data_IF_831603273614
#
_entry.id   IF_831603273614
#
_cell.length_a   1.000
_cell.length_b   1.000
_cell.length_c   1.000
_cell.angle_alpha   90.00
_cell.angle_beta   90.00
_cell.angle_gamma   90.00
#
_symmetry.space_group_name_H-M   'P 1'
#
loop_
_entity.id
_entity.type
_entity.pdbx_description
1 polymer ?
#
# COMPACT_ATOMS: atom_id res chain seq x y z
N UNK A 1 -14.17 5.76 6.39
CA UNK A 1 -15.34 4.58 5.23
C UNK A 1 -14.58 3.96 4.30
N UNK A 2 -13.90 4.99 3.31
CA UNK A 2 -13.10 4.67 2.08
C UNK A 2 -11.87 3.30 3.04
N UNK A 3 -11.34 3.40 4.16
CA UNK A 3 -10.65 2.63 5.21
C UNK A 3 -11.02 1.41 5.00
N UNK A 4 -12.54 1.16 5.47
CA UNK A 4 -12.91 -0.42 5.55
C UNK A 4 -13.18 -1.18 4.26
N UNK A 5 -12.87 -0.61 3.39
CA UNK A 5 -12.91 -1.09 1.69
C UNK A 5 -11.17 -2.01 1.67
N UNK A 6 -10.56 -1.00 1.55
CA UNK A 6 -8.59 -0.89 2.01
C UNK A 6 -8.29 -2.34 3.55
N UNK A 7 -8.94 -2.10 4.29
CA UNK A 7 -8.62 -3.15 5.29
C UNK A 7 -9.30 -4.51 4.77
N UNK A 8 -10.50 -4.53 4.10
CA UNK A 8 -11.36 -5.76 3.70
C UNK A 8 -10.21 -6.56 2.75
N UNK A 9 -9.92 -5.19 1.42
CA UNK A 9 -8.90 -6.34 0.60
C UNK A 9 -7.82 -6.55 0.98
N UNK A 10 -7.15 -5.91 2.45
CA UNK A 10 -6.04 -6.58 3.38
C UNK A 10 -6.18 -7.33 4.09
N UNK A 11 -7.49 -7.68 4.44
CA UNK A 11 -8.23 -9.03 5.64
C UNK A 11 -8.13 -10.20 4.66
N UNK A 12 -8.32 -10.06 3.22
CA UNK A 12 -8.87 -11.07 1.71
C UNK A 12 -7.67 -11.60 1.74
N UNK A 13 -6.22 -10.08 1.52
CA UNK A 13 -5.33 -10.70 1.43
C UNK A 13 -4.16 -11.34 2.33
N UNK A 14 -4.36 -11.17 3.29
CA UNK A 14 -3.33 -11.67 4.55
C UNK A 14 -4.37 -13.06 4.70
N UNK A 15 -5.64 -13.22 4.53
CA UNK A 15 -6.29 -14.66 4.64
C UNK A 15 -6.15 -15.44 3.68
N UNK A 16 -5.15 -14.84 2.17
CA UNK A 16 -5.03 -15.68 1.52
C UNK A 16 -3.30 -15.95 1.62
N UNK A 17 -2.47 -14.91 2.14
CA UNK A 17 -1.66 -15.30 3.05
C UNK A 17 -1.68 -16.48 3.76
N UNK A 18 -2.83 -16.85 4.88
CA UNK A 18 -2.53 -17.87 5.51
C UNK A 18 -3.48 -19.42 5.17
N UNK A 19 -3.46 -19.54 4.06
CA UNK A 19 -4.13 -20.60 3.43
C UNK A 19 -4.42 -20.63 2.32
N UNK A 20 -3.01 -21.69 2.28
CA UNK A 20 -2.85 -22.41 0.48
C UNK A 20 -3.49 -24.00 0.70
N UNK A 21 -3.73 -24.06 1.74
CA UNK A 21 -4.74 -25.19 1.96
C UNK A 21 -5.97 -25.85 2.10
N UNK A 22 -6.72 -24.18 1.59
CA UNK A 22 -7.93 -25.05 1.64
C UNK A 22 -9.05 -24.12 0.41
N UNK A 23 -8.79 -24.13 -0.89
CA UNK A 23 -9.29 -23.42 -1.75
C UNK A 23 -10.32 -23.11 -1.77
N UNK A 24 -11.69 -24.05 -1.43
CA UNK A 24 -12.64 -23.70 -1.54
C UNK A 24 -13.36 -22.88 0.44
N UNK A 25 -12.49 -23.40 0.99
CA UNK A 25 -13.11 -22.63 2.38
C UNK A 25 -12.63 -21.16 2.11
N UNK A 26 -11.38 -20.27 1.42
CA UNK A 26 -10.82 -19.49 0.89
C UNK A 26 -11.72 -18.68 0.06
N UNK A 27 -12.36 -19.21 -1.23
CA UNK A 27 -13.56 -18.80 -2.29
C UNK A 27 -14.81 -18.39 -1.15
N UNK A 28 -15.07 -19.41 -0.44
CA UNK A 28 -16.53 -18.88 0.17
C UNK A 28 -16.20 -17.61 1.26
N UNK A 29 -15.21 -17.94 2.02
CA UNK A 29 -15.45 -16.32 2.68
C UNK A 29 -14.36 -15.15 2.00
N UNK A 30 -14.05 -15.31 0.69
CA UNK A 30 -13.98 -14.16 0.19
C UNK A 30 -15.05 -14.15 -1.04
N UNK A 31 -15.60 -14.52 -1.21
CA UNK A 31 -17.16 -14.23 -1.96
C UNK A 31 -17.90 -13.46 -0.90
N UNK A 32 -18.53 -14.09 0.45
CA UNK A 32 -18.97 -13.14 1.61
C UNK A 32 -18.70 -12.12 1.54
N UNK A 33 -17.32 -11.98 1.93
CA UNK A 33 -16.82 -10.69 2.17
C UNK A 33 -16.90 -9.59 1.04
N UNK A 34 -16.50 -9.75 -0.20
CA UNK A 34 -16.91 -9.02 -1.54
C UNK A 34 -18.17 -9.05 -1.45
N UNK A 35 -19.01 -9.47 -1.23
CA UNK A 35 -20.48 -9.29 -1.17
C UNK A 35 -21.20 -8.37 -0.70
N UNK A 36 -20.74 -8.28 1.06
CA UNK A 36 -21.06 -7.42 1.50
C UNK A 36 -20.14 -5.76 1.53
N UNK A 37 -18.54 -6.08 1.16
CA UNK A 37 -18.10 -4.95 1.74
C UNK A 37 -17.90 -4.21 0.30
N UNK A 38 -17.49 -4.62 -1.41
CA UNK A 38 -17.68 -4.07 -2.29
C UNK A 38 -18.79 -3.43 -2.71
N UNK A 39 -20.19 -3.82 -2.38
CA UNK A 39 -21.11 -2.27 -2.22
C UNK A 39 -21.10 -1.23 -1.69
N UNK A 40 -20.37 -1.31 -0.46
CA UNK A 40 -20.64 -0.20 0.38
C UNK A 40 -19.52 0.85 -0.05
N UNK A 41 -18.47 0.65 -0.69
CA UNK A 41 -17.68 1.73 -1.12
C UNK A 41 -18.10 2.53 -1.98
N UNK A 42 -18.06 3.59 -1.50
CA UNK A 42 -18.47 5.37 -2.20
C UNK A 42 -17.83 5.53 -3.22
N UNK A 43 -17.26 5.63 -4.41
CA UNK A 43 -16.60 6.62 -5.11
C UNK A 43 -15.98 5.26 -5.93
N UNK A 44 -16.01 4.36 -5.35
CA UNK A 44 -15.01 3.17 -5.73
C UNK A 44 -15.67 2.36 -7.22
N UNK A 45 -14.96 1.72 -8.33
CA UNK A 45 -15.60 0.78 -9.43
C UNK A 45 -16.73 -0.07 -9.26
N UNK A 46 -16.50 -0.76 -8.07
CA UNK A 46 -17.39 -2.00 -7.31
C UNK A 46 -18.57 -0.68 -6.97
N UNK A 47 -18.61 -0.01 -6.65
CA UNK A 47 -19.89 0.77 -5.94
C UNK A 47 -21.41 0.54 -7.05
N UNK A 48 -20.95 0.59 -8.35
CA UNK A 48 -22.19 0.96 -9.51
C UNK A 48 -22.45 -0.98 -9.73
N UNK A 49 -21.82 -1.69 -9.27
CA UNK A 49 -21.85 -3.16 -9.36
C UNK A 49 -23.35 -3.64 -8.94
N UNK A 50 -23.69 -4.60 -8.78
CA UNK A 50 -24.98 -5.25 -8.39
C UNK A 50 -23.86 -6.55 -7.75
N UNK A 51 -24.53 -7.16 -6.72
CA UNK A 51 -24.03 -8.14 -6.08
C UNK A 51 -23.71 -9.36 -6.80
N UNK A 52 -25.13 -9.68 -7.68
CA UNK A 52 -24.42 -10.60 -9.11
C UNK A 52 -23.64 -10.66 -9.77
N UNK A 53 -23.49 -9.36 -10.29
CA UNK A 53 -22.35 -9.18 -11.16
C UNK A 53 -20.67 -8.92 -10.03
N UNK A 54 -20.62 -8.95 -8.72
CA UNK A 54 -19.38 -8.98 -8.20
C UNK A 54 -19.49 -10.52 -8.08
N UNK A 55 -20.43 -11.63 -7.51
CA UNK A 55 -19.96 -12.51 -7.43
C UNK A 55 -19.42 -13.46 -9.00
N UNK A 56 -19.95 -12.95 -10.04
CA UNK A 56 -19.28 -13.68 -11.29
C UNK A 56 -17.96 -12.79 -11.51
N UNK A 57 -17.69 -11.65 -11.19
CA UNK A 57 -16.29 -11.41 -11.20
C UNK A 57 -15.06 -12.18 -10.44
N UNK A 58 -15.78 -12.69 -8.92
CA UNK A 58 -14.84 -13.03 -8.47
C UNK A 58 -14.45 -14.61 -8.79
N UNK A 59 -15.85 -14.88 -9.62
CA UNK A 59 -15.08 -16.40 -10.09
C UNK A 59 -14.16 -16.10 -11.51
N UNK A 60 -14.35 -15.05 -11.83
CA UNK A 60 -13.22 -14.72 -12.97
C UNK A 60 -11.47 -14.24 -12.56
N UNK A 61 -11.50 -14.38 -11.28
CA UNK A 61 -10.20 -14.13 -10.95
C UNK A 61 -8.95 -15.08 -11.73
N UNK A 62 -7.99 -14.22 -12.27
CA UNK A 62 -6.94 -14.99 -13.51
C UNK A 62 -5.90 -15.24 -12.33
N UNK A 63 -5.56 -14.63 -11.30
CA UNK A 63 -3.92 -14.86 -10.33
C UNK A 63 -4.13 -14.06 -8.77
N UNK A 64 -3.53 -14.39 -8.13
CA UNK A 64 -3.30 -13.17 -6.77
C UNK A 64 -1.93 -13.11 -7.07
N UNK A 65 -1.78 -12.07 -6.47
CA UNK A 65 -0.05 -11.39 -6.58
C UNK A 65 1.08 -11.98 -6.14
N UNK A 66 2.39 -11.97 -6.58
CA UNK A 66 3.45 -12.75 -6.45
C UNK A 66 3.84 -12.63 -4.62
N UNK A 67 4.45 -13.92 -4.26
CA UNK A 67 4.48 -14.00 -2.55
C UNK A 67 4.71 -13.26 -1.63
N UNK A 68 5.77 -11.90 -2.40
CA UNK A 68 5.67 -10.37 -0.89
C UNK A 68 4.83 -9.50 -1.60
N UNK A 69 3.67 -9.27 -2.21
CA UNK A 69 2.70 -9.19 -2.97
C UNK A 69 1.49 -10.01 -3.47
N UNK A 70 1.09 -10.78 -2.16
CA UNK A 70 -0.19 -11.48 -2.33
C UNK A 70 -1.46 -11.11 -2.30
N UNK A 71 -1.53 -10.19 -1.42
CA UNK A 71 -2.46 -8.81 -1.17
C UNK A 71 -2.82 -8.14 -2.65
N UNK A 72 -3.02 -8.72 -3.71
CA UNK A 72 -3.39 -8.45 -4.95
C UNK A 72 -3.72 -8.63 -5.79
N UNK A 73 -4.68 -8.68 -6.37
CA UNK A 73 -5.81 -9.59 -7.49
C UNK A 73 -5.99 -9.15 -8.68
N UNK A 74 -5.49 -9.80 -9.53
CA UNK A 74 -6.34 -10.08 -11.00
C UNK A 74 -7.22 -10.67 -11.33
N UNK A 75 -8.35 -9.55 -12.32
CA UNK A 75 -9.24 -10.19 -13.03
C UNK A 75 -9.57 -10.13 -14.31
N UNK A 76 -10.18 -11.26 -14.88
CA UNK A 76 -10.26 -11.49 -16.42
C UNK A 76 -11.36 -10.67 -16.60
N UNK A 77 -12.25 -9.63 -17.34
CA UNK A 77 -13.38 -9.10 -17.60
C UNK A 77 -13.13 -9.33 -19.18
N UNK A 78 -12.56 -10.06 -19.82
CA UNK A 78 -12.63 -9.91 -21.32
C UNK A 78 -13.67 -11.01 -21.68
N UNK A 79 -14.57 -10.00 -22.53
CA UNK A 79 -15.55 -11.04 -23.43
C UNK A 79 -15.18 -12.48 -24.21
N UNK A 80 -15.88 -12.94 -23.89
CA UNK A 80 -15.88 -14.39 -24.67
C UNK A 80 -14.51 -15.21 -23.94
N UNK A 81 -13.36 -14.99 -23.45
CA UNK A 81 -12.31 -15.15 -23.07
C UNK A 81 -12.53 -16.58 -22.65
N UNK A 82 -12.48 -17.68 -22.67
CA UNK A 82 -12.72 -18.91 -21.69
C UNK A 82 -11.71 -19.36 -21.30
N UNK A 83 -11.36 -19.51 -19.91
CA UNK A 83 -10.30 -20.11 -19.25
C UNK A 83 -10.25 -20.40 -17.98
N UNK A 84 -9.53 -21.16 -16.92
CA UNK A 84 -9.72 -21.77 -15.73
C UNK A 84 -9.41 -21.02 -14.98
N UNK A 85 -10.74 -20.53 -14.26
CA UNK A 85 -10.59 -20.01 -12.78
C UNK A 85 -9.38 -20.78 -12.17
N UNK A 86 -9.00 -19.45 -10.81
CA UNK A 86 -7.97 -19.90 -9.82
C UNK A 86 -8.39 -21.20 -9.24
N UNK A 87 -9.97 -21.39 -8.60
CA UNK A 87 -11.00 -21.83 -8.14
C UNK A 87 -11.21 -23.43 -8.86
N UNK A 88 -11.04 -23.73 -10.17
CA UNK A 88 -10.89 -24.89 -10.76
C UNK A 88 -9.92 -26.20 -10.85
N UNK A 89 -9.50 -26.70 -10.71
CA UNK A 89 -8.55 -28.13 -10.95
C UNK A 89 -8.41 -28.66 -11.92
N UNK A 90 -9.70 -28.66 -13.37
CA UNK A 90 -9.87 -29.23 -14.15
C UNK A 90 -10.65 -27.93 -15.38
N UNK A 91 -9.86 -28.01 -16.30
CA UNK A 91 -10.62 -27.67 -17.44
C UNK A 91 -10.00 -28.35 -19.09
N UNK A 92 -10.85 -28.05 -20.05
CA UNK A 92 -10.63 -29.05 -20.94
C UNK A 92 -10.13 -27.64 -21.97
N UNK A 93 -10.11 -26.27 -21.62
CA UNK A 93 -9.21 -25.62 -22.37
C UNK A 93 -7.82 -25.73 -21.95
N UNK A 94 -6.79 -25.40 -22.80
CA UNK A 94 -5.50 -25.65 -22.63
C UNK A 94 -4.53 -24.32 -22.17
N UNK A 95 -3.93 -24.20 -21.62
CA UNK A 95 -3.18 -23.03 -21.39
C UNK A 95 -2.40 -22.24 -22.76
N UNK A 96 -3.09 -21.20 -22.72
CA UNK A 96 -2.75 -20.60 -23.86
C UNK A 96 -1.18 -19.79 -23.30
N UNK A 97 0.05 -19.34 -24.19
CA UNK A 97 0.85 -18.99 -24.03
C UNK A 97 0.72 -17.61 -23.20
N UNK A 98 0.04 -16.85 -23.86
CA UNK A 98 -0.77 -15.18 -23.91
C UNK A 98 -1.02 -14.99 -21.94
N UNK A 99 -1.74 -16.14 -21.44
CA UNK A 99 -2.05 -16.18 -19.96
C UNK A 99 -0.75 -16.21 -19.09
N UNK A 100 0.53 -16.86 -18.96
CA UNK A 100 1.42 -16.56 -18.71
C UNK A 100 2.11 -15.65 -18.64
N UNK A 101 2.50 -14.76 -19.91
CA UNK A 101 2.78 -13.57 -19.98
C UNK A 101 1.83 -12.18 -19.32
N UNK A 102 0.71 -12.52 -19.25
CA UNK A 102 -0.30 -11.82 -18.65
C UNK A 102 0.23 -11.74 -17.76
N UNK A 103 0.04 -12.87 -16.35
CA UNK A 103 0.63 -12.94 -15.62
C UNK A 103 1.67 -12.35 -14.80
N UNK A 104 2.71 -13.05 -15.38
CA UNK A 104 4.03 -12.67 -15.32
C UNK A 104 4.33 -11.10 -15.63
N UNK A 105 3.66 -10.66 -16.69
CA UNK A 105 3.64 -8.83 -16.54
C UNK A 105 3.11 -8.00 -15.55
N UNK A 106 1.85 -8.63 -14.64
CA UNK A 106 1.13 -8.18 -13.90
C UNK A 106 2.22 -8.54 -12.24
N UNK A 107 2.92 -9.39 -12.55
CA UNK A 107 3.55 -9.93 -11.11
C UNK A 107 5.05 -9.17 -11.16
N UNK A 108 5.37 -8.66 -12.36
CA UNK A 108 6.48 -7.73 -12.54
C UNK A 108 6.09 -6.27 -12.18
N UNK A 109 5.18 -5.95 -12.65
CA UNK A 109 3.98 -4.51 -11.68
C UNK A 109 4.07 -4.42 -10.79
N UNK A 110 3.68 -5.73 -10.09
CA UNK A 110 3.52 -5.14 -8.49
C UNK A 110 4.36 -5.48 -7.64
N UNK A 111 5.69 -5.76 -7.98
CA UNK A 111 7.21 -6.09 -7.66
C UNK A 111 7.60 -4.68 -7.81
N UNK A 112 7.84 -4.45 -8.73
CA UNK A 112 8.07 -2.49 -8.90
C UNK A 112 6.93 -1.60 -9.54
N UNK A 113 6.44 -1.26 -7.89
CA UNK A 113 5.24 -0.11 -7.90
C UNK A 113 5.87 0.80 -8.31
N UNK A 114 5.21 2.02 -8.94
CA UNK A 114 5.28 3.40 -9.72
C UNK A 114 6.00 4.87 -8.70
N UNK A 115 5.95 4.80 -7.60
CA UNK A 115 6.68 5.30 -6.88
C UNK A 115 7.71 5.14 -6.18
N UNK A 116 7.67 4.07 -5.80
CA UNK A 116 9.48 3.70 -4.94
C UNK A 116 10.03 2.84 -5.93
N UNK A 117 9.23 2.25 -6.45
CA UNK A 117 9.79 0.54 -7.02
C UNK A 117 9.87 -0.46 -5.95
N UNK A 118 8.68 -0.38 -5.29
CA UNK A 118 8.45 -1.13 -3.92
C UNK A 118 7.31 -2.01 -4.33
N UNK A 119 7.21 -3.21 -3.15
CA UNK A 119 6.30 -4.01 -3.53
C UNK A 119 4.51 -3.27 -3.48
N UNK A 120 3.64 -3.73 -4.68
CA UNK A 120 2.30 -3.15 -4.43
C UNK A 120 1.62 -3.72 -3.51
N UNK A 121 0.74 -3.35 -2.68
CA UNK A 121 -0.49 -3.91 -1.74
C UNK A 121 -2.16 -2.89 -1.62
N UNK A 122 -2.68 -3.91 -1.91
CA UNK A 122 -4.23 -3.73 -1.65
C UNK A 122 -4.51 -3.32 -3.00
N UNK A 123 -3.96 -3.41 -4.33
CA UNK A 123 -4.70 -3.40 -5.29
C UNK A 123 -5.49 -4.46 -6.31
N UNK A 124 -6.35 -4.18 -7.01
CA UNK A 124 -7.17 -4.91 -7.89
C UNK A 124 -6.90 -4.64 -9.45
N UNK A 125 -6.39 -5.18 -10.04
CA UNK A 125 -6.13 -4.82 -11.74
C UNK A 125 -7.18 -5.77 -12.23
N UNK A 126 -8.44 -4.88 -13.40
CA UNK A 126 -9.39 -5.43 -14.40
C UNK A 126 -8.77 -5.41 -15.33
N UNK A 127 -8.49 -6.70 -16.38
CA UNK A 127 -8.21 -6.43 -17.54
C UNK A 127 -9.45 -6.48 -18.59
N UNK A 128 -10.10 -5.66 -19.04
CA UNK A 128 -11.37 -5.55 -20.04
C UNK A 128 -11.24 -6.08 -21.31
N UNK A 129 -10.33 -5.26 -21.87
CA UNK A 129 -9.82 -6.17 -23.58
C UNK A 129 -8.13 -6.22 -23.54
N UNK A 130 -7.86 -6.41 -24.64
CA UNK A 130 -6.75 -7.07 -25.25
C UNK A 130 -6.61 -7.55 -26.60
N UNK A 131 -5.79 -7.18 -27.04
CA UNK A 131 -5.60 -7.37 -28.78
C UNK A 131 -3.84 -7.68 -28.73
N UNK A 132 -3.83 -9.07 -29.70
CA UNK A 132 -2.71 -9.46 -30.27
C UNK A 132 -2.62 -10.30 -31.56
N UNK A 133 -1.49 -9.84 -32.19
CA UNK A 133 -1.05 -10.61 -33.46
C UNK A 133 -0.91 -11.96 -33.41
N UNK A 134 -1.42 -12.93 -33.87
CA UNK A 134 -1.13 -14.55 -33.69
C UNK A 134 -0.12 -14.71 -34.16
N UNK A 135 0.45 -14.36 -35.43
CA UNK A 135 1.55 -14.70 -35.71
C UNK A 135 3.21 -14.24 -35.71
N UNK A 136 3.04 -13.73 -34.29
CA UNK A 136 4.27 -13.67 -33.91
C UNK A 136 4.76 -14.56 -32.90
N UNK A 137 5.86 -15.53 -32.87
CA UNK A 137 6.25 -16.39 -31.82
C UNK A 137 6.69 -15.34 -30.83
N UNK A 138 7.81 -14.17 -30.69
CA UNK A 138 8.16 -13.50 -29.67
C UNK A 138 7.05 -12.42 -29.22
N UNK A 139 5.86 -12.65 -29.33
CA UNK A 139 4.51 -12.03 -28.62
C UNK A 139 4.18 -12.24 -27.38
N UNK A 140 4.92 -13.20 -26.71
CA UNK A 140 4.23 -13.16 -25.71
C UNK A 140 5.48 -12.54 -24.43
N UNK A 141 6.70 -12.20 -24.76
CA UNK A 141 7.43 -10.81 -24.14
C UNK A 141 6.98 -9.36 -24.17
N UNK A 142 6.25 -9.14 -25.92
CA UNK A 142 6.12 -7.81 -26.07
C UNK A 142 4.76 -7.64 -25.12
N UNK A 143 3.97 -8.75 -24.94
CA UNK A 143 2.33 -9.02 -24.08
C UNK A 143 3.21 -8.43 -22.37
N UNK A 144 3.63 -9.28 -21.64
CA UNK A 144 4.56 -8.97 -20.62
C UNK A 144 4.93 -7.77 -20.83
N UNK A 145 5.23 -6.99 -21.08
CA UNK A 145 5.99 -5.49 -21.26
C UNK A 145 5.03 -4.39 -21.45
N UNK A 146 3.98 -4.90 -22.29
CA UNK A 146 3.11 -3.99 -22.27
C UNK A 146 2.34 -4.14 -21.58
N UNK A 147 1.82 -5.36 -20.97
CA UNK A 147 0.69 -5.29 -19.55
C UNK A 147 1.36 -4.88 -18.36
N UNK A 148 2.56 -4.62 -18.21
CA UNK A 148 3.54 -3.84 -16.96
C UNK A 148 3.73 -2.47 -17.46
N UNK A 149 3.43 -2.09 -18.88
CA UNK A 149 3.79 -0.32 -18.84
C UNK A 149 2.03 -0.11 -19.05
N UNK A 150 0.37 -0.79 -19.23
CA UNK A 150 -0.14 -0.07 -19.14
C UNK A 150 -0.63 -0.13 -17.68
N UNK A 151 -0.33 -0.90 -16.88
CA UNK A 151 -0.68 -1.18 -15.59
C UNK A 151 0.38 0.07 -14.91
N UNK A 152 1.53 0.41 -15.15
CA UNK A 152 2.09 1.64 -14.77
C UNK A 152 1.38 2.89 -15.08
N UNK A 153 0.90 3.09 -16.37
CA UNK A 153 -0.16 3.94 -16.73
C UNK A 153 -0.87 4.55 -16.69
N UNK A 154 -2.04 3.65 -16.04
CA UNK A 154 -3.19 3.61 -15.23
C UNK A 154 -3.10 4.01 -13.89
N UNK A 155 -1.70 3.48 -12.82
CA UNK A 155 -1.93 3.78 -12.01
C UNK A 155 -1.13 5.13 -11.39
N UNK A 156 -0.66 5.37 -12.65
CA UNK A 156 -0.09 6.92 -13.02
C UNK A 156 -1.37 8.26 -12.60
N UNK A 157 -2.40 7.77 -13.43
CA UNK A 157 -3.78 8.22 -13.35
C UNK A 157 -4.52 8.23 -12.15
N UNK A 158 -4.26 7.47 -10.70
CA UNK A 158 -4.35 6.87 -9.44
C UNK A 158 -3.75 8.08 -8.23
N UNK A 159 -4.84 8.53 -7.48
CA UNK A 159 -3.91 9.15 -6.21
C UNK A 159 -3.11 7.46 -5.25
N UNK A 160 -2.23 7.24 -5.47
CA UNK A 160 -1.50 6.58 -5.03
C UNK A 160 -1.14 7.00 -3.59
N UNK A 161 -0.76 6.15 -2.60
CA UNK A 161 -0.72 6.39 -1.31
C UNK A 161 0.81 5.63 -0.64
N UNK A 162 1.59 5.82 -0.15
CA UNK A 162 2.54 4.66 0.51
C UNK A 162 1.36 4.01 1.72
N UNK A 163 1.94 2.33 2.23
CA UNK A 163 1.36 1.80 2.76
C UNK A 163 2.59 1.60 4.03
N UNK A 164 2.65 1.87 5.41
CA UNK A 164 3.71 1.91 6.35
C UNK A 164 3.55 0.50 6.99
N UNK A 165 4.76 -0.26 7.32
CA UNK A 165 3.80 -0.92 8.35
C UNK A 165 3.96 -0.41 9.52
N UNK A 166 2.87 -1.02 10.78
CA UNK A 166 3.27 -0.70 11.78
C UNK A 166 3.28 -1.68 12.74
N UNK A 167 3.98 -1.02 13.83
CA UNK A 167 4.34 -1.57 15.34
C UNK A 167 3.44 -1.46 16.16
N UNK A 168 2.55 -2.58 16.94
CA UNK A 168 1.98 -2.33 18.31
C UNK A 168 2.60 -1.86 18.98
N UNK A 169 3.18 -1.24 20.10
CA UNK A 169 4.46 -1.45 20.98
C UNK A 169 3.43 -1.23 22.32
N UNK A 170 3.79 -2.25 23.07
CA UNK A 170 3.37 -2.32 24.22
C UNK A 170 4.40 -1.08 25.13
N UNK A 171 4.00 -0.08 25.97
CA UNK A 171 4.95 -0.14 26.69
C UNK A 171 4.67 -0.05 28.46
N UNK A 172 5.06 -0.73 29.57
CA UNK A 172 4.90 -0.82 30.40
C UNK A 172 5.79 0.40 31.04
N UNK A 173 5.17 0.88 32.17
CA UNK A 173 6.21 2.39 33.05
C UNK A 173 4.88 2.70 34.18
N UNK A 174 6.03 3.15 35.27
CA UNK A 174 5.29 3.95 36.60
C UNK A 174 4.00 5.01 36.39
N UNK A 175 3.45 5.65 36.80
CA UNK A 175 2.93 6.26 37.19
C UNK A 175 3.44 7.80 36.92
N UNK A 176 4.76 7.97 37.73
CA UNK A 176 5.85 8.85 37.31
C UNK A 176 6.50 9.37 36.26
N UNK A 177 5.92 8.10 34.97
CA UNK A 177 7.12 8.67 33.86
C UNK A 177 5.97 8.67 32.27
N UNK A 178 4.59 7.80 33.11
CA UNK A 178 3.70 8.01 31.96
C UNK A 178 3.65 9.66 31.24
N UNK A 179 3.53 10.76 32.13
CA UNK A 179 3.30 11.79 30.89
C UNK A 179 4.61 12.22 29.87
N UNK A 180 5.88 11.70 30.33
CA UNK A 180 7.13 11.69 29.24
C UNK A 180 7.32 10.46 28.58
N UNK A 181 6.37 9.19 28.49
CA UNK A 181 5.84 8.38 27.59
C UNK A 181 5.51 8.71 26.72
N UNK A 182 4.11 9.56 27.10
CA UNK A 182 3.41 10.00 25.95
C UNK A 182 3.95 11.40 25.16
N UNK A 183 4.90 12.10 25.34
CA UNK A 183 5.73 12.54 24.94
C UNK A 183 6.27 12.18 23.62
N UNK A 184 7.30 10.87 24.23
CA UNK A 184 8.12 10.66 23.04
C UNK A 184 7.02 9.52 22.05
N UNK A 185 5.97 9.09 22.57
CA UNK A 185 5.37 8.37 21.31
C UNK A 185 4.40 9.83 20.26
N UNK A 186 4.20 10.63 21.06
CA UNK A 186 3.61 11.58 20.03
C UNK A 186 5.25 12.43 19.07
N UNK A 187 6.06 12.35 19.43
CA UNK A 187 7.27 13.07 18.95
C UNK A 187 7.45 12.25 17.67
N UNK A 188 7.17 10.52 17.77
CA UNK A 188 7.37 9.35 16.69
C UNK A 188 6.01 9.08 16.13
N UNK A 189 5.14 10.32 16.23
CA UNK A 189 3.50 9.98 15.63
C UNK A 189 2.89 8.99 16.23
N UNK A 190 2.74 8.05 16.99
CA UNK A 190 2.56 7.05 17.59
C UNK A 190 1.30 6.90 17.45
N UNK A 191 0.12 6.49 17.50
CA UNK A 191 -1.42 6.44 18.12
C UNK A 191 -1.25 5.67 18.99
N UNK A 192 -1.89 6.20 20.33
CA UNK A 192 -2.43 5.90 21.44
C UNK A 192 -3.52 5.32 21.11
N UNK A 193 -3.53 3.72 21.49
CA UNK A 193 -4.90 2.92 21.13
C UNK A 193 -5.41 2.72 22.80
N UNK A 194 -4.88 2.33 23.87
CA UNK A 194 -5.29 1.67 25.02
C UNK A 194 -4.41 2.02 26.35
N UNK A 195 -4.59 2.74 27.38
CA UNK A 195 -3.76 2.65 28.73
C UNK A 195 -4.86 2.28 29.47
N UNK A 196 -4.47 1.14 30.41
CA UNK A 196 -4.71 0.15 31.50
C UNK A 196 -3.35 0.10 32.62
N UNK A 197 -4.12 -0.23 33.73
CA UNK A 197 -3.61 -0.26 34.97
C UNK A 197 -3.00 -1.37 35.08
N UNK A 198 -2.50 -2.35 35.08
CA UNK A 198 -2.13 -3.70 35.67
C UNK A 198 -2.17 -3.81 37.30
N UNK A 199 -3.33 -4.13 37.39
CA UNK A 199 -3.60 -4.33 39.04
C UNK A 199 -2.77 -5.38 39.60
N UNK A 200 -1.81 -6.57 38.88
CA UNK A 200 -1.33 -7.22 39.68
C UNK A 200 0.20 -6.89 40.05
N UNK A 201 0.78 -5.76 39.29
CA UNK A 201 1.76 -5.00 39.08
C UNK A 201 2.05 -3.83 39.79
N UNK A 202 0.62 -2.92 39.54
CA UNK A 202 0.90 -1.35 40.15
C UNK A 202 1.53 -0.47 38.86
N UNK A 203 1.76 -1.78 37.57
CA UNK A 203 2.19 -0.39 36.54
C UNK A 203 1.42 -0.23 35.39
N UNK A 204 1.48 0.95 34.73
CA UNK A 204 0.95 1.40 33.52
C UNK A 204 1.45 0.79 32.33
N UNK A 205 0.11 0.18 31.64
CA UNK A 205 0.33 -0.40 30.63
C UNK A 205 -0.25 0.25 29.07
N UNK A 206 1.00 0.89 28.37
CA UNK A 206 -0.12 1.82 27.16
C UNK A 206 -0.18 0.66 26.02
N UNK A 207 -1.00 0.99 25.18
CA UNK A 207 -0.78 0.33 23.82
C UNK A 207 -0.82 0.92 22.30
N UNK A 208 0.08 1.18 21.92
CA UNK A 208 -0.23 2.11 20.88
C UNK A 208 0.59 1.66 19.64
N UNK A 209 -0.17 1.80 18.45
CA UNK A 209 0.41 1.68 16.69
C UNK A 209 1.59 3.22 16.56
N UNK A 210 2.55 2.49 16.19
CA UNK A 210 3.91 3.40 15.51
C UNK A 210 4.05 2.71 14.20
N UNK A 211 4.76 3.97 13.41
CA UNK A 211 4.66 3.33 12.42
C UNK A 211 6.72 2.94 12.30
N UNK A 212 6.85 1.74 11.47
CA UNK A 212 8.41 1.26 11.65
C UNK A 212 9.25 2.42 11.21
N UNK A 213 9.24 2.87 10.39
CA UNK A 213 9.93 4.14 9.71
C UNK A 213 10.58 5.01 11.03
N UNK A 214 9.83 5.09 11.91
CA UNK A 214 9.82 6.06 13.32
C UNK A 214 10.26 5.52 14.46
N UNK A 215 9.99 3.81 14.70
CA UNK A 215 10.84 2.98 15.61
C UNK A 215 12.35 3.06 15.40
N UNK A 216 13.17 3.27 15.29
CA UNK A 216 14.40 3.58 15.12
C UNK A 216 14.64 4.33 16.54
N UNK A 217 15.63 3.68 17.25
CA UNK A 217 16.11 3.74 18.19
C UNK A 217 15.14 4.28 19.32
N UNK A 218 13.66 3.73 18.89
CA UNK A 218 12.79 4.33 19.99
C UNK A 218 13.07 3.87 21.36
N UNK A 219 13.14 2.51 21.76
CA UNK A 219 13.61 2.11 22.77
C UNK A 219 14.67 2.78 23.81
N UNK A 220 15.59 2.90 23.25
CA UNK A 220 17.03 3.67 23.86
C UNK A 220 16.27 5.19 24.00
N UNK A 221 15.62 6.06 23.39
CA UNK A 221 15.06 7.05 23.14
C UNK A 221 14.30 7.38 24.62
N UNK A 222 13.20 6.04 24.67
CA UNK A 222 12.06 6.07 25.88
C UNK A 222 12.90 5.61 26.82
N UNK A 223 13.66 5.17 27.21
CA UNK A 223 14.23 4.98 28.16
C UNK A 223 15.13 6.24 28.82
N UNK A 224 15.97 6.83 27.95
CA UNK A 224 16.66 8.17 28.12
C UNK A 224 15.98 9.14 29.07
N UNK A 225 14.40 9.39 28.44
CA UNK A 225 13.70 10.29 28.89
C UNK A 225 13.35 10.18 30.15
N UNK A 226 12.58 9.02 30.55
CA UNK A 226 12.12 8.27 31.43
C UNK A 226 12.92 7.73 32.84
N UNK A 227 14.81 7.73 32.70
CA UNK A 227 15.39 7.40 33.26
C UNK A 227 15.51 5.98 33.20
N UNK A 228 14.99 5.26 32.50
CA UNK A 228 15.13 4.01 32.80
C UNK A 228 13.51 3.27 33.35
N UNK A 229 12.61 4.13 33.89
CA UNK A 229 10.98 3.55 34.50
C UNK A 229 10.29 3.68 33.93
N UNK A 230 10.60 3.42 32.11
CA UNK A 230 9.68 2.79 30.83
C UNK A 230 10.74 1.81 29.77
N UNK A 231 9.78 0.72 29.93
CA UNK A 231 10.14 -0.25 28.99
C UNK A 231 9.18 -0.33 27.63
N UNK A 232 9.41 -0.99 26.66
CA UNK A 232 8.69 -1.14 25.40
C UNK A 232 9.26 -2.58 24.71
N UNK A 233 8.01 -3.05 24.30
CA UNK A 233 7.99 -4.27 23.30
C UNK A 233 7.27 -3.93 22.11
N UNK A 234 8.23 -4.26 20.99
CA UNK A 234 7.42 -4.15 19.87
C UNK A 234 7.36 -5.19 18.83
N UNK A 235 5.89 -5.38 18.82
CA UNK A 235 5.06 -6.46 17.60
C UNK A 235 4.60 -6.02 16.78
N UNK A 236 4.99 -6.92 15.55
CA UNK A 236 4.86 -6.16 14.16
C UNK A 236 2.75 -6.06 14.33
N UNK A 237 2.66 -5.03 13.81
CA UNK A 237 0.84 -5.57 13.87
C UNK A 237 0.21 -5.84 12.24
N UNK A 238 0.62 -4.65 11.53
CA UNK A 238 -0.03 -4.27 9.82
C UNK A 238 0.38 -4.05 9.65
N UNK A 239 0.16 -3.44 8.05
CA UNK A 239 0.11 -2.64 7.33
C UNK A 239 -1.23 -1.73 7.09
N UNK A 240 -0.70 -0.35 7.17
CA UNK A 240 -1.61 0.70 7.36
C UNK A 240 -1.23 1.78 6.31
N UNK A 241 -2.81 2.20 5.58
CA UNK A 241 -2.51 3.25 4.34
C UNK A 241 -1.86 4.57 5.21
N UNK A 242 -0.38 5.31 4.79
CA UNK A 242 -0.90 6.95 5.23
C UNK A 242 -1.70 7.67 4.39
N UNK A 243 -2.74 8.49 5.08
CA UNK A 243 -3.65 9.39 4.49
C UNK A 243 -3.49 10.49 3.67
N UNK A 244 -1.99 10.78 3.97
CA UNK A 244 -1.56 11.96 2.75
C UNK A 244 -0.78 11.48 1.28
N UNK A 245 -0.88 12.60 0.77
CA UNK A 245 -0.62 12.01 -0.78
C UNK A 245 0.84 12.47 -0.86
N UNK A 246 2.02 11.71 -1.74
CA UNK A 246 2.73 12.19 -1.50
C UNK A 246 3.68 13.10 -2.84
N UNK A 247 2.51 13.21 -3.35
CA UNK A 247 2.52 14.47 -5.18
C UNK A 247 1.81 15.47 -4.26
N UNK A 248 1.03 15.82 -3.40
CA UNK A 248 0.19 16.65 -3.37
C UNK A 248 0.17 17.97 -3.74
N UNK A 249 -0.24 19.14 -4.32
CA UNK A 249 -0.11 20.14 -4.47
C UNK A 249 -1.35 21.16 -4.36
N UNK A 250 -1.18 22.31 -3.93
CA UNK A 250 -2.33 23.08 -3.85
C UNK A 250 -3.54 23.46 -4.87
N UNK A 251 -4.79 23.37 -5.21
CA UNK A 251 -5.04 23.41 -6.34
C UNK A 251 -5.94 24.41 -6.38
N UNK A 252 -6.69 25.10 -5.14
CA UNK A 252 -7.35 25.85 -5.12
C UNK A 252 -6.70 27.49 -4.96
N UNK A 253 -7.33 28.45 -4.69
CA UNK A 253 -7.21 29.88 -4.23
C UNK A 253 -6.81 29.89 -3.12
N UNK A 254 -7.59 29.36 -2.10
CA UNK A 254 -7.50 29.43 -0.91
C UNK A 254 -6.11 28.40 -0.36
N UNK A 255 -6.58 27.43 -0.80
CA UNK A 255 -5.20 26.37 -0.39
C UNK A 255 -3.56 26.72 -0.97
N UNK A 256 -3.46 27.85 -1.69
CA UNK A 256 -2.79 28.78 -2.12
C UNK A 256 -2.01 29.21 -1.45
N UNK A 257 -3.04 30.01 -1.16
CA UNK A 257 -2.86 31.24 0.06
C UNK A 257 -2.36 30.82 1.61
N UNK A 258 -2.63 29.37 2.07
CA UNK A 258 -2.26 28.83 3.11
C UNK A 258 -1.07 28.19 3.31
N UNK A 259 -0.84 27.56 2.40
CA UNK A 259 0.08 26.18 1.68
C UNK A 259 0.91 26.98 0.99
N UNK A 260 1.07 27.96 0.12
CA UNK A 260 2.16 28.59 -0.47
C UNK A 260 1.98 28.61 -2.12
N UNK A 261 2.14 28.68 -2.94
CA UNK A 261 2.31 28.34 -4.64
C UNK A 261 2.83 26.66 -4.68
N UNK A 262 3.61 26.24 -3.56
CA UNK A 262 4.25 24.58 -3.84
C UNK A 262 4.25 24.27 -2.64
N UNK A 263 3.20 24.31 -1.50
CA UNK A 263 2.85 23.68 -0.87
C UNK A 263 4.22 23.54 0.32
N UNK A 264 4.26 24.42 1.05
CA UNK A 264 5.69 24.53 1.91
C UNK A 264 5.72 24.14 3.08
N UNK A 265 4.46 23.18 3.53
CA UNK A 265 4.33 22.47 4.50
C UNK A 265 5.02 21.10 4.35
N UNK A 266 5.79 20.69 5.32
CA UNK A 266 6.69 19.44 5.20
C UNK A 266 5.44 18.37 5.10
N UNK A 267 5.33 17.30 4.04
CA UNK A 267 4.67 15.88 3.21
C UNK A 267 5.18 15.03 3.98
N UNK A 268 4.65 14.36 5.16
CA UNK A 268 5.46 13.41 5.79
C UNK A 268 5.63 12.29 4.72
N UNK A 269 4.58 11.82 4.24
CA UNK A 269 4.70 10.70 2.70
C UNK A 269 5.49 11.06 2.16
N UNK A 270 6.28 12.30 1.53
CA UNK A 270 7.00 12.90 0.77
C UNK A 270 8.50 12.56 1.25
N UNK A 271 8.65 12.74 2.43
CA UNK A 271 9.98 12.58 3.10
C UNK A 271 10.12 11.36 3.22
N UNK A 272 9.19 10.26 3.76
CA UNK A 272 9.39 8.76 3.30
C UNK A 272 9.98 8.20 1.76
N UNK A 273 8.95 8.85 0.65
CA UNK A 273 9.63 8.73 -0.68
C UNK A 273 10.64 8.72 -0.74
N UNK A 274 11.08 10.08 -0.47
CA UNK A 274 12.53 11.13 -1.46
C UNK A 274 13.61 9.69 -0.24
N UNK A 275 13.44 9.33 1.01
CA UNK A 275 14.07 8.63 1.36
C UNK A 275 14.12 7.42 0.83
N UNK A 276 13.54 6.68 0.65
CA UNK A 276 13.27 5.46 -0.53
C UNK A 276 14.10 5.45 -1.61
N UNK A 277 13.82 6.40 -2.30
CA UNK A 277 14.09 6.46 -3.35
C UNK A 277 15.57 6.77 -3.74
N UNK A 278 16.12 7.36 -3.00
CA UNK A 278 17.45 8.10 -2.41
C UNK A 278 18.81 6.73 -2.50
N UNK A 279 17.91 5.98 -1.28
CA UNK A 279 18.69 4.94 -0.86
C UNK A 279 18.28 3.69 -2.33
N UNK A 280 17.56 3.95 -3.19
CA UNK A 280 17.43 2.94 -4.41
C UNK A 280 18.03 3.53 -5.69
N UNK A 281 18.72 5.16 -5.84
CA UNK A 281 19.10 5.92 -6.89
C UNK A 281 17.66 5.92 -7.71
N UNK A 282 16.96 6.56 -7.13
CA UNK A 282 15.50 6.76 -7.94
C UNK A 282 15.70 8.39 -8.03
N UNK A 283 15.49 8.82 -9.26
CA UNK A 283 15.50 10.47 -9.44
C UNK A 283 14.41 11.46 -8.33
N UNK A 284 15.07 11.85 -7.05
CA UNK A 284 14.10 12.83 -6.96
C UNK A 284 14.15 14.17 -7.33
N UNK A 285 12.49 15.46 -6.86
CA UNK A 285 12.67 16.13 -7.24
C UNK A 285 13.89 17.24 -6.42
N UNK A 286 14.35 17.27 -5.75
CA UNK A 286 15.44 17.85 -5.09
C UNK A 286 15.79 18.62 -6.28
N UNK A 287 16.16 20.02 -5.74
CA UNK A 287 16.87 20.91 -7.04
C UNK A 287 18.23 20.75 -6.33
N UNK A 288 19.22 19.82 -7.35
CA UNK A 288 20.27 19.81 -7.51
C UNK A 288 21.13 21.21 -7.93
N UNK A 289 21.26 22.29 -6.79
CA UNK A 289 22.37 23.64 -7.31
C UNK A 289 23.59 22.69 -7.56
N UNK A 290 23.26 22.36 -8.94
CA UNK A 290 24.67 22.12 -10.15
C UNK A 290 25.91 22.71 -10.31
N UNK A 291 25.41 24.01 -10.01
CA UNK A 291 26.60 25.45 -9.98
C UNK A 291 25.80 26.34 -9.03
N UNK A 292 26.69 25.91 -7.87
CA UNK A 292 26.73 27.11 -7.03
C UNK A 292 27.51 28.85 -7.18
N UNK A 293 28.46 28.14 -8.22
CA UNK A 293 29.23 30.05 -8.44
C UNK A 293 28.48 30.56 -9.46
N UNK A 294 27.80 30.10 -10.11
CA UNK A 294 27.08 31.32 -11.64
C UNK A 294 26.18 31.57 -10.69
N UNK A 295 25.48 31.46 -9.60
CA UNK A 295 24.47 32.46 -9.71
C UNK A 295 24.65 33.84 -8.66
N UNK A 296 26.05 34.26 -8.30
CA UNK A 296 26.54 35.44 -8.50
C UNK A 296 26.64 36.25 -9.57
N UNK A 297 26.53 35.69 -10.28
CA UNK A 297 26.61 36.53 -11.88
C UNK A 297 25.31 36.77 -12.99
N UNK A 298 24.74 36.16 -12.25
CA UNK A 298 22.78 36.87 -13.22
C UNK A 298 21.90 37.97 -12.69
N UNK A 299 22.57 38.88 -11.21
CA UNK A 299 22.46 39.62 -11.28
C UNK A 299 23.34 41.00 -11.83
N UNK A 300 23.16 41.12 -12.53
CA UNK A 300 23.66 42.68 -12.90
C UNK A 300 23.17 42.52 -14.58
N UNK A 301 21.79 43.53 -15.12
CA UNK A 301 22.06 44.52 -15.91
C UNK A 301 20.34 45.08 -15.88
N UNK A 302 21.08 46.27 -14.88
CA UNK A 302 19.50 47.06 -14.97
C UNK A 302 19.75 47.80 -16.45
#
# INVERSE_FOLDING_TARGET
>A
MTTLFRNAISEVAHFASACELHHSQTRAKLLVICEELLPSCRGSWWYRKSKEEIVEIVEKIWSFGPDRAKANILFNLVPNYQRKSIWESKCDFGCRPFDQAIVSGFELFLTAGPLCHEVMRGVAIIVEEWIVDEDDPAIGGQLMTAMRATCKAGAEKLALRLVAAMYRCTVTTTSQALGKVHAVLAQRKAKVLNEDINEATGLFEVTALMPVVESFSFCDHLRKNTSGMASAQLEFSHWQLIDEDPYWQPSTLEEMEEFGVKGDSPNHARGYMDSVRRRKGLPTDDVIVVSAEKQRNMKKNK
#
